data_IF_560705980527
#
_entry.id   IF_560705980527
#
_cell.length_a   1.000
_cell.length_b   1.000
_cell.length_c   1.000
_cell.angle_alpha   90.00
_cell.angle_beta   90.00
_cell.angle_gamma   90.00
#
_symmetry.space_group_name_H-M   'P 1'
#
loop_
_entity.id
_entity.type
_entity.pdbx_description
1 polymer ?
#
# COMPACT_ATOMS: atom_id res chain seq x y z
N UNK A 1 -29.73 17.74 16.30
CA UNK A 1 -29.61 16.66 15.06
C UNK A 1 -28.93 15.80 15.29
N UNK A 2 -29.26 14.70 14.85
CA UNK A 2 -28.90 13.30 14.57
C UNK A 2 -28.42 13.53 13.39
N UNK A 3 -26.46 13.61 13.70
CA UNK A 3 -26.05 13.17 12.17
C UNK A 3 -26.51 11.96 12.30
N UNK A 4 -26.36 11.07 10.74
CA UNK A 4 -26.81 9.99 10.84
C UNK A 4 -25.52 9.29 10.83
N UNK A 5 -25.44 7.82 11.10
CA UNK A 5 -24.24 6.99 11.19
C UNK A 5 -23.27 7.51 9.83
N UNK A 6 -22.13 7.85 9.95
CA UNK A 6 -21.28 8.10 9.16
C UNK A 6 -21.34 6.67 7.84
N UNK A 7 -21.46 6.95 6.47
CA UNK A 7 -21.56 6.03 4.96
C UNK A 7 -20.46 5.92 4.95
N UNK A 8 -20.33 4.37 5.15
CA UNK A 8 -19.24 3.90 4.95
C UNK A 8 -18.32 4.53 3.53
N UNK A 9 -19.09 5.06 1.94
CA UNK A 9 -18.53 5.62 1.15
C UNK A 9 -18.58 7.20 1.51
N UNK A 10 -18.70 8.00 2.55
CA UNK A 10 -18.51 9.26 2.60
C UNK A 10 -16.89 9.54 2.67
N UNK A 11 -17.09 10.30 1.09
CA UNK A 11 -15.70 10.58 0.88
C UNK A 11 -14.45 11.67 1.94
N UNK A 12 -15.25 11.93 2.84
CA UNK A 12 -14.76 12.61 4.06
C UNK A 12 -13.64 11.55 5.07
N UNK A 13 -14.22 10.54 4.97
CA UNK A 13 -13.88 9.22 5.68
C UNK A 13 -12.10 8.80 4.88
N UNK A 14 -12.33 8.98 3.97
CA UNK A 14 -10.74 8.99 3.22
C UNK A 14 -10.21 9.88 3.38
N UNK A 15 -10.59 10.87 3.77
CA UNK A 15 -9.38 11.89 3.80
C UNK A 15 -8.80 11.85 5.22
N UNK A 16 -9.89 11.45 5.95
CA UNK A 16 -9.79 10.70 7.28
C UNK A 16 -8.70 9.84 7.67
N UNK A 17 -8.71 8.83 7.04
CA UNK A 17 -8.22 7.90 7.22
C UNK A 17 -7.08 7.79 7.01
N UNK A 18 -6.74 8.81 5.31
CA UNK A 18 -5.21 9.17 5.26
C UNK A 18 -4.45 10.15 6.14
N UNK A 19 -5.02 10.68 6.93
CA UNK A 19 -4.66 11.49 8.02
C UNK A 19 -4.38 11.46 9.14
N UNK A 20 -4.88 10.21 9.92
CA UNK A 20 -4.51 9.75 11.04
C UNK A 20 -4.23 8.03 11.01
N UNK A 21 -3.88 7.76 9.85
CA UNK A 21 -3.49 6.08 9.64
C UNK A 21 -1.83 6.41 9.69
N UNK A 22 -1.42 7.38 8.87
CA UNK A 22 0.63 7.47 9.16
C UNK A 22 0.88 7.36 10.25
N UNK A 23 0.57 8.56 11.74
CA UNK A 23 1.24 7.71 12.82
C UNK A 23 1.32 6.45 13.39
N UNK A 24 -0.02 6.25 12.70
CA UNK A 24 -0.07 4.17 13.30
C UNK A 24 0.72 3.58 13.00
N UNK A 25 1.26 3.68 11.63
CA UNK A 25 2.18 2.70 10.75
C UNK A 25 4.06 3.46 11.08
N UNK A 26 3.38 4.58 11.16
CA UNK A 26 5.12 5.13 11.46
C UNK A 26 5.79 4.24 12.84
N UNK A 27 4.82 4.43 13.63
CA UNK A 27 5.24 3.74 15.11
C UNK A 27 5.52 2.32 14.65
N UNK A 28 4.99 1.37 13.80
CA UNK A 28 5.30 -0.45 13.26
C UNK A 28 6.28 -0.07 12.60
N UNK A 29 6.33 0.62 11.80
CA UNK A 29 7.92 0.31 10.83
C UNK A 29 8.84 0.75 11.43
N UNK A 30 9.23 1.91 12.15
CA UNK A 30 10.30 2.07 12.95
C UNK A 30 10.57 1.11 14.49
N UNK A 31 9.76 0.10 14.39
CA UNK A 31 9.93 -0.63 15.94
C UNK A 31 9.70 -1.94 14.97
N UNK A 32 9.52 -2.45 14.25
CA UNK A 32 9.30 -3.87 13.74
C UNK A 32 9.26 -4.23 12.46
N UNK A 33 9.74 -3.36 11.89
CA UNK A 33 9.56 -3.55 10.05
C UNK A 33 11.25 -2.78 9.77
N UNK A 34 11.65 -3.79 8.81
CA UNK A 34 13.24 -3.68 8.23
C UNK A 34 13.06 -2.63 7.10
N UNK A 35 14.16 -1.93 6.90
CA UNK A 35 13.99 -0.47 6.39
C UNK A 35 14.73 -1.01 5.19
N UNK A 36 15.30 -1.61 4.96
CA UNK A 36 15.81 -2.33 3.57
C UNK A 36 14.99 -3.35 2.82
N UNK A 37 14.21 -2.94 2.55
CA UNK A 37 12.67 -4.25 2.35
C UNK A 37 12.01 -3.06 2.10
N UNK A 38 11.39 -2.70 0.43
CA UNK A 38 10.50 -2.51 -0.45
C UNK A 38 8.79 -2.95 0.22
N UNK A 39 8.03 -1.52 0.60
CA UNK A 39 6.74 -1.59 0.68
C UNK A 39 5.78 -1.57 -1.04
N UNK A 40 5.13 -2.60 -1.38
CA UNK A 40 4.44 -2.01 -2.33
C UNK A 40 2.89 -2.05 -2.11
N UNK A 41 2.64 -1.58 -3.12
CA UNK A 41 0.58 -1.56 -3.15
C UNK A 41 -0.09 -2.14 -4.59
N UNK A 42 -0.62 -2.94 -4.54
CA UNK A 42 -1.50 -3.01 -6.17
C UNK A 42 -2.81 -1.96 -6.19
N UNK A 43 -2.23 -1.66 -7.07
CA UNK A 43 -3.80 -0.35 -7.51
C UNK A 43 -4.38 0.43 -6.97
N UNK A 44 -3.25 0.91 -6.23
CA UNK A 44 -3.66 1.91 -5.40
C UNK A 44 -2.27 2.84 -5.10
N UNK A 45 -2.30 4.02 -5.61
CA UNK A 45 -0.73 5.13 -5.43
C UNK A 45 -1.39 5.81 -4.71
N UNK A 46 -2.01 6.03 -3.84
CA UNK A 46 -2.30 6.69 -2.67
C UNK A 46 -1.82 6.12 -1.60
N UNK A 47 -1.34 4.77 -1.49
CA UNK A 47 -0.65 4.18 -0.13
C UNK A 47 0.91 4.76 -0.33
N UNK A 48 1.55 4.34 -1.81
CA UNK A 48 2.95 4.80 -1.95
C UNK A 48 3.27 6.31 -1.86
N UNK A 49 2.54 7.08 -2.21
CA UNK A 49 1.98 8.46 -1.74
C UNK A 49 2.40 8.69 -0.62
N UNK A 50 1.61 8.14 0.21
CA UNK A 50 1.28 8.45 1.84
C UNK A 50 2.57 8.08 2.66
N UNK A 51 3.14 6.83 2.46
CA UNK A 51 4.28 6.32 2.68
C UNK A 51 5.51 6.86 2.56
N UNK A 52 5.28 7.45 1.25
CA UNK A 52 6.84 8.31 0.92
C UNK A 52 6.49 9.96 1.80
N UNK A 53 5.65 10.51 1.88
CA UNK A 53 5.44 11.79 2.75
C UNK A 53 5.52 11.91 3.57
N UNK A 54 4.97 10.51 4.55
CA UNK A 54 4.96 10.78 5.88
C UNK A 54 6.15 9.97 6.36
N UNK A 55 6.52 8.86 6.21
CA UNK A 55 7.54 7.77 6.55
C UNK A 55 9.13 8.07 6.06
N UNK A 56 9.40 8.89 4.64
CA UNK A 56 10.35 8.84 3.65
C UNK A 56 11.60 7.65 3.83
N UNK A 57 10.83 6.67 3.61
CA UNK A 57 11.63 5.24 3.72
C UNK A 57 12.44 5.34 2.94
N UNK A 58 13.83 4.38 3.39
CA UNK A 58 15.00 3.99 2.62
C UNK A 58 14.98 3.48 1.17
N UNK A 59 13.86 2.35 1.51
CA UNK A 59 13.54 1.76 -0.24
C UNK A 59 12.31 2.57 -0.29
N UNK A 60 12.35 2.96 -1.81
CA UNK A 60 11.18 3.44 -2.49
C UNK A 60 9.65 2.29 -2.19
N UNK A 61 8.37 3.11 -1.86
CA UNK A 61 6.86 2.56 -1.65
C UNK A 61 6.48 2.75 -3.31
N UNK A 62 6.14 1.16 -3.69
CA UNK A 62 6.12 1.37 -5.19
C UNK A 62 4.50 0.77 -5.78
N UNK A 63 3.97 1.70 -6.22
CA UNK A 63 2.44 0.68 -6.36
C UNK A 63 2.76 0.04 -8.16
N UNK A 64 2.21 -1.22 -7.60
CA UNK A 64 1.87 -2.08 -9.03
C UNK A 64 0.83 -2.16 -9.47
N UNK A 65 0.61 -1.45 -10.72
CA UNK A 65 -1.03 -1.52 -11.63
C UNK A 65 -0.85 -2.71 -12.40
N UNK A 66 -2.17 -3.19 -12.46
CA UNK A 66 -2.74 -4.35 -13.45
C UNK A 66 -2.80 -3.69 -14.80
N UNK A 67 -3.42 -4.48 -15.99
CA UNK A 67 -2.52 -3.39 -17.16
C UNK A 67 -4.08 -2.90 -17.86
N UNK A 68 -5.19 -3.01 -16.86
CA UNK A 68 -6.52 -2.48 -17.06
C UNK A 68 -6.44 -0.70 -16.35
N UNK A 69 -4.98 -0.66 -15.42
CA UNK A 69 -5.03 0.59 -14.84
C UNK A 69 -3.80 1.25 -15.60
N UNK A 70 -4.69 2.92 -15.78
CA UNK A 70 -3.43 3.82 -16.07
C UNK A 70 -2.43 3.71 -15.68
N UNK A 71 -0.92 4.26 -16.37
CA UNK A 71 0.20 3.93 -15.40
C UNK A 71 0.31 5.42 -14.77
N UNK A 72 0.67 5.23 -13.81
CA UNK A 72 1.51 6.28 -12.87
C UNK A 72 2.80 6.72 -12.42
N UNK A 73 3.32 7.57 -12.18
CA UNK A 73 4.27 8.25 -11.86
C UNK A 73 4.90 6.94 -11.44
N UNK A 74 5.03 6.83 -10.26
CA UNK A 74 5.51 5.44 -9.20
C UNK A 74 6.21 4.54 -10.40
N UNK A 75 5.11 4.10 -11.78
CA UNK A 75 5.72 3.05 -12.41
C UNK A 75 6.95 3.38 -13.19
N UNK A 76 6.83 5.05 -13.92
CA UNK A 76 7.89 5.18 -14.87
C UNK A 76 9.24 5.67 -14.03
N UNK A 77 9.18 6.48 -12.98
CA UNK A 77 10.03 6.25 -11.94
C UNK A 77 10.95 4.85 -11.58
N UNK A 78 10.31 3.77 -11.61
CA UNK A 78 10.73 3.04 -11.06
C UNK A 78 11.17 1.70 -11.82
N UNK A 79 11.40 1.84 -13.14
CA UNK A 79 11.44 0.54 -14.35
C UNK A 79 12.50 -0.37 -14.14
N UNK A 80 14.09 0.41 -13.37
CA UNK A 80 14.83 -0.28 -13.05
C UNK A 80 15.12 -0.79 -11.93
N UNK A 81 13.87 -1.19 -10.96
CA UNK A 81 13.98 -1.67 -10.21
C UNK A 81 13.69 -3.28 -10.25
N UNK A 82 14.29 -4.02 -9.40
CA UNK A 82 14.13 -5.57 -9.89
C UNK A 82 13.04 -6.20 -8.59
N UNK A 83 12.39 -6.16 -8.48
CA UNK A 83 11.30 -6.72 -7.39
C UNK A 83 11.31 -8.05 -7.36
N UNK A 84 11.59 -8.84 -8.23
CA UNK A 84 11.31 -10.42 -8.53
C UNK A 84 13.09 -11.41 -7.81
N UNK A 85 11.65 -11.95 -7.05
CA UNK A 85 12.81 -12.32 -6.16
C UNK A 85 13.31 -12.48 -4.79
N UNK A 86 12.24 -10.85 -4.51
CA UNK A 86 12.94 -10.19 -3.52
C UNK A 86 11.97 -10.15 -2.18
N UNK A 87 12.31 -10.01 -0.80
CA UNK A 87 11.03 -9.94 -0.28
C UNK A 87 10.81 -8.53 0.20
N UNK A 88 9.23 -8.87 0.88
CA UNK A 88 8.76 -7.07 0.16
C UNK A 88 7.53 -7.40 1.26
N UNK A 89 7.42 -6.35 1.80
CA UNK A 89 5.89 -5.84 2.28
C UNK A 89 5.10 -5.35 1.37
N UNK A 90 3.59 -6.28 1.65
CA UNK A 90 2.44 -5.52 0.62
C UNK A 90 1.55 -4.59 1.72
N UNK A 91 1.30 -3.93 1.17
CA UNK A 91 0.14 -2.58 2.32
C UNK A 91 -1.31 -2.44 1.44
N UNK A 92 -2.20 -3.02 1.54
CA UNK A 92 -3.26 -2.40 1.41
C UNK A 92 -4.78 -2.51 1.80
N UNK A 93 -5.70 -2.05 1.16
CA UNK A 93 -6.33 -1.41 1.51
C UNK A 93 -7.74 -2.53 1.39
N UNK A 94 -8.29 -2.81 2.54
CA UNK A 94 -9.12 -4.10 2.75
C UNK A 94 -8.56 -5.25 2.35
N UNK A 95 -8.74 -6.44 2.35
CA UNK A 95 -8.47 -7.93 1.71
C UNK A 95 -8.61 -8.34 0.31
N UNK A 96 -8.86 -6.91 -0.49
CA UNK A 96 -9.31 -7.28 -1.93
C UNK A 96 -8.19 -7.98 -2.70
N UNK A 97 -7.08 -7.84 -2.65
CA UNK A 97 -6.01 -8.23 -3.25
C UNK A 97 -5.13 -9.82 -2.51
N UNK A 98 -6.22 -10.34 -1.58
CA UNK A 98 -5.27 -11.87 -1.21
C UNK A 98 -5.13 -12.93 -2.18
N UNK A 99 -5.75 -12.96 -3.28
CA UNK A 99 -5.61 -14.06 -4.23
C UNK A 99 -4.30 -13.13 -5.21
N UNK A 100 -3.86 -12.47 -4.88
CA UNK A 100 -3.05 -11.89 -6.04
C UNK A 100 -1.35 -12.01 -5.19
N UNK A 101 -1.96 -11.62 -3.73
CA UNK A 101 -0.63 -11.72 -2.86
C UNK A 101 0.08 -13.26 -2.69
N UNK A 102 -1.46 -13.89 -2.88
CA UNK A 102 -1.00 -15.60 -2.23
C UNK A 102 -0.36 -16.23 -4.19
N UNK A 103 -0.24 -15.61 -5.09
CA UNK A 103 -0.14 -16.00 -6.11
C UNK A 103 1.31 -15.38 -6.22
N UNK A 104 1.56 -14.01 -6.29
CA UNK A 104 2.92 -13.41 -6.51
C UNK A 104 4.21 -13.60 -5.20
N UNK A 105 3.79 -14.45 -4.25
CA UNK A 105 4.37 -14.43 -3.13
C UNK A 105 4.58 -15.97 -2.91
N UNK A 106 5.75 -16.57 -2.80
CA UNK A 106 6.10 -17.81 -2.29
C UNK A 106 5.91 -18.33 -0.95
N UNK A 107 5.97 -17.12 -0.12
CA UNK A 107 5.12 -17.35 1.39
C UNK A 107 4.58 -16.34 1.64
N UNK A 108 3.03 -15.44 2.33
CA UNK A 108 3.18 -14.49 3.10
C UNK A 108 2.17 -14.61 4.29
N UNK A 109 2.57 -13.79 5.30
CA UNK A 109 1.61 -13.26 6.19
C UNK A 109 1.45 -11.90 6.58
N UNK A 110 0.17 -12.21 7.24
CA UNK A 110 -0.48 -11.10 7.58
C UNK A 110 0.23 -10.46 8.92
N UNK A 111 1.09 -9.08 8.77
CA UNK A 111 2.02 -9.08 10.28
C UNK A 111 0.67 -7.84 10.95
N UNK A 112 0.01 -6.98 10.33
CA UNK A 112 -0.72 -5.92 11.02
C UNK A 112 -1.96 -5.73 10.47
N UNK A 113 -2.67 -5.46 11.07
CA UNK A 113 -4.28 -4.61 10.46
C UNK A 113 -4.79 -3.37 11.10
N UNK A 114 -4.25 -2.66 10.42
CA UNK A 114 -4.70 -0.70 10.65
C UNK A 114 -6.05 -0.33 10.71
N UNK A 115 -6.71 -0.14 11.51
CA UNK A 115 -8.36 0.22 11.62
C UNK A 115 -8.23 1.47 11.61
N UNK A 116 -8.77 2.36 11.07
CA UNK A 116 -9.33 3.51 11.65
C UNK A 116 -10.97 3.80 11.84
N UNK A 117 -11.01 4.48 13.09
CA UNK A 117 -12.27 4.51 13.27
C UNK A 117 -12.86 5.87 13.66
N UNK A 118 -14.03 6.40 13.47
CA UNK A 118 -14.33 7.54 13.25
C UNK A 118 -15.93 7.70 13.94
N UNK A 119 -16.51 8.28 14.87
CA UNK A 119 -17.53 7.98 15.91
C UNK A 119 -18.30 6.59 15.94
N UNK A 120 -16.97 5.57 16.82
CA UNK A 120 -16.94 3.94 16.89
C UNK A 120 -17.30 3.66 15.55
N UNK A 121 -17.45 3.87 14.17
CA UNK A 121 -17.20 3.08 13.03
C UNK A 121 -16.47 2.66 12.63
N UNK A 122 -15.96 1.84 12.19
CA UNK A 122 -14.96 1.46 11.37
C UNK A 122 -14.71 2.14 10.06
N UNK A 123 -14.24 3.08 9.50
CA UNK A 123 -14.40 3.15 8.30
C UNK A 123 -13.18 3.14 7.35
N UNK A 124 -12.22 2.81 7.94
CA UNK A 124 -10.88 2.37 6.85
C UNK A 124 -10.18 0.93 7.47
N UNK A 125 -9.98 0.14 6.79
CA UNK A 125 -8.97 -0.79 7.30
C UNK A 125 -7.81 -1.40 6.46
N UNK A 126 -6.43 -1.22 6.49
CA UNK A 126 -5.32 -1.15 5.82
C UNK A 126 -4.29 -2.52 6.25
N UNK A 127 -4.51 -3.62 5.51
CA UNK A 127 -3.56 -4.55 5.65
C UNK A 127 -2.29 -4.75 4.87
N UNK A 128 -1.08 -5.11 6.06
CA UNK A 128 -0.15 -5.46 6.31
C UNK A 128 0.39 -6.43 6.00
N UNK A 129 1.69 -7.21 4.59
CA UNK A 129 1.39 -8.61 4.65
C UNK A 129 3.20 -8.43 4.72
N UNK A 130 3.58 -9.33 5.28
CA UNK A 130 5.12 -10.07 4.70
C UNK A 130 5.26 -10.58 3.80
N UNK A 131 5.34 -10.65 2.55
CA UNK A 131 5.92 -11.64 1.16
C UNK A 131 7.49 -11.80 0.90
N UNK A 132 7.50 -13.14 0.96
CA UNK A 132 8.46 -14.24 0.39
C UNK A 132 8.87 -14.14 -0.76
N UNK A 133 9.92 -13.84 -1.56
CA UNK A 133 10.40 -14.32 -2.94
C UNK A 133 9.34 -13.66 -3.50
N UNK A 134 8.88 -12.69 -3.93
CA UNK A 134 8.01 -11.85 -4.71
C UNK A 134 8.24 -12.05 -6.45
N UNK A 135 7.29 -12.87 -7.08
CA UNK A 135 7.24 -13.64 -8.02
C UNK A 135 6.61 -12.08 -9.23
N UNK A 136 6.17 -10.92 -8.98
CA UNK A 136 6.04 -10.18 -9.64
C UNK A 136 6.84 -8.96 -10.16
N UNK A 137 6.41 -8.14 -11.02
CA UNK A 137 7.49 -7.71 -11.27
C UNK A 137 6.63 -5.47 -11.82
N UNK A 138 7.81 -4.97 -11.96
CA UNK A 138 6.96 -3.70 -12.26
C UNK A 138 6.86 -3.38 -13.37
N UNK A 139 5.69 -3.13 -14.42
CA UNK A 139 5.10 -3.43 -15.72
C UNK A 139 5.69 -2.62 -16.80
N UNK A 140 6.63 -3.34 -17.75
CA UNK A 140 7.36 -1.86 -18.54
C UNK A 140 6.24 -1.08 -19.52
N UNK A 141 6.65 0.21 -19.19
CA UNK A 141 6.05 1.40 -19.83
C UNK A 141 6.69 1.70 -21.23
N UNK A 142 5.94 2.15 -21.98
CA UNK A 142 6.75 2.78 -23.41
C UNK A 142 7.83 4.05 -23.16
N UNK A 143 8.93 4.20 -23.18
CA UNK A 143 9.98 5.35 -23.18
C UNK A 143 9.09 6.66 -23.07
N UNK A 144 8.54 7.69 -22.13
CA UNK A 144 8.48 8.58 -22.62
C UNK A 144 9.43 10.18 -23.01
N UNK A 145 8.70 10.62 -24.71
CA UNK A 145 9.44 10.98 -25.19
C UNK A 145 9.17 12.92 -24.82
N UNK A 146 9.62 13.42 -24.27
CA UNK A 146 9.86 14.77 -24.12
C UNK A 146 10.27 15.75 -25.27
#
# INVERSE_FOLDING_TARGET
>A
MVFGKLKKNDITNRYYAFSSFPGEIKEFYDKQLDSEIHTISYNNYQIPSMLEYHLKPLKPSISINGPDYHPVIFEYWYQDIELTGQDLYILQKNSNELQRISKDCEDYSLLKKFLTKRDNSIISEFYLYSCKQFSGEIRKLPTLLF
#
